data_IF_492634496368
#
_entry.id   IF_492634496368
#
_cell.length_a   1.000
_cell.length_b   1.000
_cell.length_c   1.000
_cell.angle_alpha   90.00
_cell.angle_beta   90.00
_cell.angle_gamma   90.00
#
_symmetry.space_group_name_H-M   'P 1'
#
loop_
_entity.id
_entity.type
_entity.pdbx_description
1 polymer ?
#
# COMPACT_ATOMS: atom_id res chain seq x y z
N UNK A 1 13.77 -0.59 -33.08
CA UNK A 1 13.14 -1.71 -32.44
C UNK A 1 14.64 -2.63 -31.76
N UNK A 2 15.84 -2.19 -31.50
CA UNK A 2 16.89 -2.56 -30.54
C UNK A 2 16.54 -1.65 -29.29
N UNK A 3 16.44 -0.50 -29.14
CA UNK A 3 15.78 0.44 -27.88
C UNK A 3 14.51 0.32 -27.11
N UNK A 4 13.61 -0.23 -27.69
CA UNK A 4 12.49 -0.58 -27.23
C UNK A 4 12.85 -2.17 -26.43
N UNK A 5 13.60 -3.19 -26.97
CA UNK A 5 14.26 -4.15 -26.21
C UNK A 5 14.62 -4.01 -24.96
N UNK A 6 15.03 -2.65 -25.42
CA UNK A 6 16.69 -2.87 -23.69
C UNK A 6 15.40 -1.73 -22.90
N UNK A 7 14.81 -0.97 -23.14
CA UNK A 7 13.72 -0.68 -22.37
C UNK A 7 12.45 -1.53 -21.50
N UNK A 8 11.96 -2.04 -22.24
CA UNK A 8 11.46 -3.64 -22.20
C UNK A 8 12.20 -4.55 -21.19
N UNK A 9 13.31 -5.39 -21.32
CA UNK A 9 13.98 -5.60 -20.55
C UNK A 9 14.51 -4.75 -18.95
N UNK A 10 14.78 -3.68 -18.92
CA UNK A 10 15.40 -2.52 -17.94
C UNK A 10 13.79 -2.30 -17.13
N UNK A 11 12.67 -1.62 -17.34
CA UNK A 11 11.68 -2.08 -16.96
C UNK A 11 11.29 -3.26 -16.45
N UNK A 12 11.35 -4.78 -16.58
CA UNK A 12 11.42 -5.84 -16.24
C UNK A 12 12.42 -6.21 -14.83
N UNK A 13 13.72 -5.79 -15.03
CA UNK A 13 14.86 -5.59 -14.36
C UNK A 13 14.13 -5.03 -13.03
N UNK A 14 13.18 -3.61 -12.71
CA UNK A 14 13.10 -3.22 -11.56
C UNK A 14 12.19 -4.04 -10.89
N UNK A 15 11.14 -4.38 -12.09
CA UNK A 15 9.82 -5.57 -11.62
C UNK A 15 10.92 -6.78 -11.21
N UNK A 16 11.60 -6.93 -11.71
CA UNK A 16 12.40 -8.70 -10.82
C UNK A 16 13.25 -8.11 -9.58
N UNK A 17 13.64 -6.69 -9.27
CA UNK A 17 14.34 -5.75 -7.76
C UNK A 17 12.85 -6.03 -7.03
N UNK A 18 11.62 -5.39 -7.22
CA UNK A 18 10.50 -5.30 -6.51
C UNK A 18 9.88 -6.77 -6.14
N UNK A 19 10.06 -7.65 -7.09
CA UNK A 19 9.62 -9.38 -6.74
C UNK A 19 10.13 -9.91 -6.32
N UNK A 20 11.43 -9.15 -5.88
CA UNK A 20 12.87 -10.01 -4.81
C UNK A 20 12.00 -9.86 -3.25
N UNK A 21 11.68 -8.27 -3.38
CA UNK A 21 11.28 -7.17 -1.81
C UNK A 21 10.43 -7.73 -1.23
N UNK A 22 9.46 -8.07 -2.71
CA UNK A 22 8.18 -8.94 -1.89
C UNK A 22 7.89 -10.59 -1.45
N UNK A 23 9.20 -10.84 -1.34
CA UNK A 23 9.39 -12.19 -0.55
C UNK A 23 10.20 -11.64 0.30
N UNK A 24 11.34 -10.84 0.40
CA UNK A 24 12.16 -10.07 0.86
C UNK A 24 11.46 -9.73 2.81
N UNK A 25 10.51 -9.28 2.47
CA UNK A 25 9.89 -8.93 4.00
C UNK A 25 9.31 -9.74 4.95
N UNK A 26 9.12 -10.90 4.30
CA UNK A 26 8.39 -12.79 4.97
C UNK A 26 9.20 -13.41 5.30
N UNK A 27 10.78 -13.98 4.62
CA UNK A 27 11.10 -14.88 4.54
C UNK A 27 12.70 -14.38 5.46
N UNK A 28 12.93 -13.56 5.44
CA UNK A 28 14.61 -12.96 5.11
C UNK A 28 15.92 -13.20 6.55
N UNK A 29 16.85 -13.73 5.94
CA UNK A 29 18.11 -13.77 6.10
C UNK A 29 18.57 -12.15 5.67
N UNK A 30 18.68 -11.42 6.41
CA UNK A 30 19.46 -9.57 6.23
C UNK A 30 18.52 -8.79 6.25
N UNK A 31 17.10 -9.26 7.15
CA UNK A 31 16.51 -7.51 7.73
C UNK A 31 17.46 -6.59 8.39
N UNK A 32 16.81 -5.46 8.47
CA UNK A 32 17.27 -4.65 9.91
C UNK A 32 16.01 -4.34 11.01
N UNK A 33 16.18 -4.21 11.90
CA UNK A 33 15.24 -3.40 12.76
C UNK A 33 15.74 -2.91 14.22
N UNK A 34 15.34 -2.11 14.83
CA UNK A 34 15.47 -1.96 16.16
C UNK A 34 15.71 -3.14 17.45
N UNK A 35 16.92 -3.52 17.00
CA UNK A 35 17.34 -4.73 17.94
C UNK A 35 17.93 -3.45 19.50
N UNK A 36 17.54 -4.68 20.76
CA UNK A 36 16.73 -6.19 20.55
C UNK A 36 15.05 -6.20 20.52
N UNK A 37 14.84 -4.64 20.82
CA UNK A 37 13.67 -4.50 21.50
C UNK A 37 12.63 -5.12 19.95
N UNK A 38 12.51 -4.97 19.11
CA UNK A 38 12.08 -6.28 18.10
C UNK A 38 12.17 -7.30 17.26
N UNK A 39 13.24 -7.62 18.07
CA UNK A 39 13.88 -9.26 17.67
C UNK A 39 12.78 -10.01 17.95
N UNK A 40 12.08 -9.92 18.70
CA UNK A 40 10.67 -11.08 19.07
C UNK A 40 9.76 -11.20 18.21
N UNK A 41 9.63 -9.59 17.40
CA UNK A 41 8.44 -9.69 16.54
C UNK A 41 8.69 -9.50 15.10
N UNK A 42 10.04 -9.39 14.67
CA UNK A 42 10.64 -10.13 13.73
C UNK A 42 10.69 -11.59 13.45
N UNK A 43 10.76 -12.22 14.43
CA UNK A 43 10.83 -13.25 14.64
C UNK A 43 9.24 -13.89 14.26
N UNK A 44 8.75 -13.33 15.06
CA UNK A 44 7.41 -13.57 15.22
C UNK A 44 6.55 -13.46 13.24
N UNK A 45 6.90 -12.56 12.71
CA UNK A 45 6.57 -12.50 11.47
C UNK A 45 7.28 -13.47 10.72
N UNK A 46 8.71 -13.82 10.95
CA UNK A 46 9.10 -15.00 9.86
C UNK A 46 8.95 -16.29 10.40
N UNK A 47 7.95 -16.70 11.35
CA UNK A 47 7.58 -17.59 11.85
C UNK A 47 5.69 -17.78 11.69
N UNK A 48 5.00 -16.49 11.16
CA UNK A 48 3.64 -17.07 11.08
C UNK A 48 3.25 -17.24 9.37
N UNK A 49 2.98 -18.35 9.70
CA UNK A 49 2.45 -19.35 7.80
C UNK A 49 1.56 -18.58 7.73
N UNK A 50 0.55 -17.73 8.16
CA UNK A 50 -0.68 -17.20 7.44
C UNK A 50 -0.37 -16.31 6.92
N UNK A 51 0.97 -15.12 7.49
CA UNK A 51 1.18 -13.82 6.83
C UNK A 51 2.12 -14.37 5.95
N UNK A 52 2.98 -15.36 5.51
CA UNK A 52 3.92 -16.07 4.46
C UNK A 52 2.56 -16.26 3.12
N UNK A 53 1.77 -17.00 3.48
CA UNK A 53 0.87 -17.26 2.62
C UNK A 53 0.27 -16.06 1.47
N UNK A 54 -0.60 -15.11 3.07
CA UNK A 54 -0.69 -14.45 2.54
C UNK A 54 -0.16 -13.01 1.51
N UNK A 55 1.02 -12.82 1.43
CA UNK A 55 2.39 -11.96 0.79
C UNK A 55 2.74 -13.17 -0.23
N UNK A 56 2.43 -14.22 -0.29
CA UNK A 56 2.80 -15.41 -1.34
C UNK A 56 1.66 -14.44 -2.33
N UNK A 57 0.47 -14.97 -1.89
CA UNK A 57 -1.06 -14.59 -2.99
C UNK A 57 -0.54 -12.59 -3.87
N UNK A 58 -0.34 -11.93 -2.84
CA UNK A 58 0.15 -10.86 -3.09
C UNK A 58 1.36 -11.21 -4.32
N UNK A 59 1.99 -11.82 -3.75
CA UNK A 59 3.17 -11.96 -4.92
C UNK A 59 3.12 -12.06 -6.13
N UNK A 60 2.16 -13.24 -5.94
CA UNK A 60 1.39 -13.90 -7.47
C UNK A 60 0.89 -12.99 -7.98
N UNK A 61 -0.37 -12.01 -7.40
CA UNK A 61 -0.88 -11.26 -8.14
C UNK A 61 -0.08 -10.32 -8.79
N UNK A 62 1.12 -9.58 -7.79
CA UNK A 62 2.35 -8.68 -9.09
C UNK A 62 2.67 -9.18 -9.61
N UNK A 63 3.46 -10.24 -9.85
CA UNK A 63 4.12 -10.94 -10.81
C UNK A 63 3.17 -11.33 -12.02
N UNK A 64 1.58 -11.56 -12.26
CA UNK A 64 1.61 -12.23 -12.92
C UNK A 64 0.25 -11.62 -13.49
N UNK A 65 -0.34 -10.77 -12.53
CA UNK A 65 -1.37 -9.80 -13.34
C UNK A 65 -1.18 -8.32 -13.47
N UNK A 66 -1.10 -7.75 -14.85
CA UNK A 66 -0.97 -7.05 -15.85
C UNK A 66 -2.29 -6.15 -15.81
N UNK A 67 -2.70 -5.29 -14.79
CA UNK A 67 -4.55 -4.73 -14.73
C UNK A 67 -4.12 -3.22 -14.98
N UNK A 68 -3.24 -2.73 -15.06
CA UNK A 68 -2.63 -1.41 -15.00
C UNK A 68 -1.48 -0.97 -15.17
N UNK A 69 -1.13 0.49 -15.89
CA UNK A 69 0.30 0.91 -16.11
C UNK A 69 0.14 1.32 -14.25
N UNK A 70 0.98 0.83 -13.59
CA UNK A 70 0.96 1.45 -11.72
C UNK A 70 2.59 1.98 -11.72
N UNK A 71 2.65 2.65 -11.00
CA UNK A 71 4.16 3.64 -10.31
C UNK A 71 5.29 2.99 -9.53
N UNK A 72 4.77 1.88 -9.26
CA UNK A 72 5.54 0.86 -8.78
C UNK A 72 6.29 1.08 -7.37
N UNK A 73 6.38 2.17 -6.90
CA UNK A 73 6.56 2.50 -5.81
C UNK A 73 6.36 4.33 -5.40
N UNK A 74 4.81 4.03 -5.21
CA UNK A 74 3.93 5.68 -4.76
C UNK A 74 3.75 5.79 -2.98
N UNK A 75 4.97 5.92 -2.54
CA UNK A 75 4.67 6.42 -1.10
C UNK A 75 5.21 7.69 -0.70
N UNK A 76 5.24 8.54 0.54
CA UNK A 76 5.08 9.98 0.79
C UNK A 76 6.18 10.46 0.38
N UNK A 77 7.21 9.39 -0.09
CA UNK A 77 8.52 10.59 -0.47
C UNK A 77 8.71 10.83 -2.12
N UNK A 78 7.22 9.87 -2.92
CA UNK A 78 7.30 9.78 -3.66
C UNK A 78 6.47 10.90 -4.83
N UNK A 79 5.68 12.11 -3.67
CA UNK A 79 4.70 13.04 -3.27
C UNK A 79 5.05 14.04 -2.95
N UNK A 80 5.47 15.49 -3.77
CA UNK A 80 6.10 16.41 -3.86
C UNK A 80 4.61 17.75 -3.40
N UNK A 81 4.91 18.32 -2.17
CA UNK A 81 3.32 19.39 -1.80
C UNK A 81 3.60 20.46 -1.33
N UNK A 82 3.05 21.34 -2.09
CA UNK A 82 2.73 22.78 -1.46
C UNK A 82 0.88 23.18 -0.74
N UNK A 83 0.96 24.33 -0.36
CA UNK A 83 -0.44 24.14 0.28
C UNK A 83 -1.62 24.25 -1.03
N UNK A 84 -1.26 24.57 -1.91
CA UNK A 84 -1.96 24.71 -3.42
C UNK A 84 -1.27 23.41 -4.94
N UNK A 85 -0.75 22.59 -4.62
CA UNK A 85 -0.08 21.95 -5.48
C UNK A 85 0.26 20.45 -4.88
N UNK A 86 -0.06 18.90 -5.86
CA UNK A 86 -0.04 18.04 -5.67
C UNK A 86 0.81 17.22 -6.73
N UNK A 87 1.96 16.71 -6.38
CA UNK A 87 2.80 16.61 -7.71
C UNK A 87 3.20 15.15 -7.38
N UNK A 88 3.10 14.11 -8.29
CA UNK A 88 4.04 12.87 -8.14
C UNK A 88 5.10 12.60 -8.46
N UNK A 89 5.93 12.31 -8.25
CA UNK A 89 7.25 12.35 -8.27
C UNK A 89 7.89 10.98 -8.72
N UNK A 90 9.34 10.71 -9.16
CA UNK A 90 10.14 9.43 -8.93
C UNK A 90 9.25 8.13 -9.26
N UNK A 91 8.61 7.62 -11.00
CA UNK A 91 8.40 6.50 -11.22
C UNK A 91 9.82 5.81 -11.09
N UNK A 92 10.83 6.49 -11.05
CA UNK A 92 12.68 5.92 -11.05
C UNK A 92 13.22 6.12 -9.57
N UNK A 93 12.85 6.14 -8.64
CA UNK A 93 13.55 7.14 -7.71
C UNK A 93 14.21 8.23 -7.54
N UNK A 94 15.02 9.36 -6.56
CA UNK A 94 14.41 9.58 -5.16
C UNK A 94 14.35 10.69 -4.48
N UNK A 95 14.12 11.14 -2.93
CA UNK A 95 14.06 12.21 -2.02
C UNK A 95 13.88 13.55 -2.62
N UNK A 96 13.87 14.67 -1.83
CA UNK A 96 13.38 14.57 -0.16
C UNK A 96 11.83 15.65 -0.10
N UNK A 97 11.53 15.47 1.23
CA UNK A 97 9.89 16.30 1.36
C UNK A 97 10.44 17.18 3.18
N UNK A 98 10.16 18.15 3.27
CA UNK A 98 10.61 18.83 4.38
C UNK A 98 9.53 18.97 5.26
N UNK A 99 9.96 18.59 6.60
CA UNK A 99 9.21 18.74 7.87
C UNK A 99 8.58 19.92 7.99
N UNK A 100 7.27 20.10 8.00
CA UNK A 100 6.46 21.44 7.88
C UNK A 100 5.16 21.14 8.56
N UNK A 101 5.15 20.47 9.80
CA UNK A 101 4.12 21.07 10.85
C UNK A 101 4.76 21.65 12.20
N UNK A 102 4.69 23.18 12.51
CA UNK A 102 5.14 23.64 13.63
C UNK A 102 3.84 24.09 14.22
N UNK A 103 3.19 23.17 14.88
CA UNK A 103 1.57 23.05 15.72
C UNK A 103 1.53 22.20 16.97
N UNK A 104 0.83 22.60 17.51
CA UNK A 104 1.27 22.17 19.32
C UNK A 104 0.01 21.23 19.74
N UNK A 105 -0.61 20.55 19.09
CA UNK A 105 -1.04 19.20 19.26
C UNK A 105 -1.10 18.02 18.15
N UNK A 106 -0.31 17.30 18.64
CA UNK A 106 0.00 15.60 17.71
C UNK A 106 -1.57 15.09 17.54
N UNK A 107 -2.49 15.62 18.39
CA UNK A 107 -4.14 14.97 17.78
C UNK A 107 -4.06 15.03 16.94
N UNK A 108 -4.77 16.18 16.63
CA UNK A 108 -5.05 17.11 16.04
C UNK A 108 -4.56 16.61 14.45
N UNK A 109 -3.17 16.61 14.14
CA UNK A 109 -2.63 16.17 13.28
C UNK A 109 -2.92 14.63 12.40
N UNK A 110 -2.84 13.65 13.95
CA UNK A 110 -3.17 12.04 13.42
C UNK A 110 -4.42 12.30 13.56
N UNK A 111 -5.19 12.92 13.96
CA UNK A 111 -7.21 12.87 13.21
C UNK A 111 -6.94 13.46 11.78
N UNK A 112 -6.60 14.26 11.08
CA UNK A 112 -6.12 14.92 10.34
C UNK A 112 -5.35 13.65 8.48
N UNK A 113 -4.67 13.23 9.52
CA UNK A 113 -3.89 11.70 8.64
C UNK A 113 -4.83 10.75 8.59
N UNK A 114 -5.88 10.43 9.44
CA UNK A 114 -6.34 9.20 9.45
C UNK A 114 -8.30 9.76 8.52
N UNK A 115 -8.51 11.38 8.36
CA UNK A 115 -9.18 11.74 7.55
C UNK A 115 -8.87 12.06 6.02
N UNK A 116 -7.35 12.23 5.82
CA UNK A 116 -6.78 12.23 4.70
C UNK A 116 -7.07 10.55 4.17
N UNK A 117 -6.68 9.47 4.60
CA UNK A 117 -6.70 8.06 4.33
C UNK A 117 -8.19 7.88 4.07
N UNK A 118 -8.95 8.35 4.88
CA UNK A 118 -10.39 8.23 4.34
C UNK A 118 -10.84 8.73 2.90
N UNK A 119 -10.60 9.93 3.27
CA UNK A 119 -10.93 11.34 1.88
C UNK A 119 -10.45 10.53 0.57
N UNK A 120 -8.96 10.36 0.42
CA UNK A 120 -8.24 9.74 -0.09
C UNK A 120 -9.27 8.49 -1.21
N UNK A 121 -9.27 7.78 -0.15
CA UNK A 121 -9.69 6.44 -0.66
C UNK A 121 -11.17 6.61 -1.39
N UNK A 122 -12.00 7.23 -0.19
CA UNK A 122 -13.60 7.68 -0.73
C UNK A 122 -13.05 8.33 -2.44
N UNK A 123 -12.51 9.38 -2.66
CA UNK A 123 -12.66 10.43 -3.82
C UNK A 123 -11.92 9.40 -4.55
N UNK A 124 -10.93 8.64 -4.53
CA UNK A 124 -10.30 7.99 -5.18
C UNK A 124 -11.85 6.33 -6.35
N UNK A 125 -11.98 6.31 -5.02
CA UNK A 125 -13.45 5.00 -5.67
C UNK A 125 -14.68 6.06 -6.39
N UNK A 126 -14.90 7.06 -5.92
CA UNK A 126 -15.81 7.75 -6.70
C UNK A 126 -15.36 8.33 -8.01
N UNK A 127 -14.19 8.85 -8.45
CA UNK A 127 -13.87 9.17 -9.90
C UNK A 127 -13.56 8.11 -10.65
N UNK A 128 -12.88 6.90 -9.89
CA UNK A 128 -12.97 5.84 -10.75
C UNK A 128 -14.16 4.86 -11.39
N UNK A 129 -15.02 5.16 -10.20
CA UNK A 129 -16.25 4.35 -10.56
C UNK A 129 -17.49 5.33 -11.61
N UNK A 130 -16.82 7.26 -11.51
CA UNK A 130 -17.66 7.75 -12.40
C UNK A 130 -17.14 7.29 -13.78
N UNK A 131 -15.39 7.55 -14.19
CA UNK A 131 -14.94 7.20 -15.26
C UNK A 131 -15.16 5.97 -15.71
N UNK A 132 -15.24 5.12 -14.82
CA UNK A 132 -16.34 3.44 -15.59
C UNK A 132 -17.58 3.96 -16.32
N UNK A 133 -18.55 4.52 -15.49
CA UNK A 133 -19.57 4.38 -16.15
C UNK A 133 -20.03 5.34 -17.78
N UNK A 134 -18.93 6.46 -17.42
CA UNK A 134 -18.45 7.46 -18.69
C UNK A 134 -17.52 6.48 -20.19
N UNK A 135 -16.87 5.78 -19.39
CA UNK A 135 -16.30 4.94 -20.96
C UNK A 135 -17.05 3.33 -20.57
N UNK A 136 -18.44 3.02 -20.30
CA UNK A 136 -18.78 1.82 -19.96
C UNK A 136 -19.19 1.20 -21.67
N UNK A 137 -19.41 2.37 -22.66
CA UNK A 137 -19.61 1.91 -24.06
C UNK A 137 -18.40 1.92 -24.85
N UNK A 138 -17.32 2.24 -24.32
CA UNK A 138 -15.64 2.51 -25.08
C UNK A 138 -15.47 1.07 -25.57
N UNK A 139 -14.06 1.11 -26.41
CA UNK A 139 -13.56 0.37 -26.78
C UNK A 139 -12.69 -0.57 -25.75
N UNK A 140 -13.53 -0.90 -24.44
CA UNK A 140 -12.99 -1.76 -23.60
C UNK A 140 -13.50 -2.91 -24.04
N UNK A 141 -12.86 -4.37 -24.09
CA UNK A 141 -12.68 -5.68 -23.93
C UNK A 141 -13.43 -6.47 -22.45
N UNK A 142 -12.28 -5.84 -21.58
CA UNK A 142 -12.89 -6.25 -20.31
C UNK A 142 -14.29 -6.60 -19.81
N UNK A 143 -15.25 -5.50 -20.56
CA UNK A 143 -16.66 -5.18 -20.09
C UNK A 143 -17.46 -5.14 -21.16
N UNK A 144 -17.11 -6.67 -21.80
CA UNK A 144 -18.16 -6.18 -22.89
C UNK A 144 -19.63 -6.19 -22.86
N UNK A 145 -20.37 -5.18 -24.00
CA UNK A 145 -22.02 -4.93 -23.76
C UNK A 145 -22.76 -5.67 -23.88
N UNK A 146 -22.39 -7.42 -24.99
CA UNK A 146 -23.43 -7.93 -24.86
C UNK A 146 -23.43 -9.26 -23.67
N UNK A 147 -22.52 -9.09 -23.03
CA UNK A 147 -22.42 -9.29 -21.58
C UNK A 147 -23.11 -8.64 -21.05
N UNK A 148 -22.43 -7.93 -20.83
CA UNK A 148 -22.61 -6.48 -19.59
C UNK A 148 -23.82 -5.65 -19.96
N UNK A 149 -24.99 -6.51 -20.31
CA UNK A 149 -25.91 -6.19 -21.70
C UNK A 149 -27.03 -5.30 -20.48
N UNK A 150 -26.73 -4.94 -19.20
CA UNK A 150 -27.67 -4.51 -18.64
C UNK A 150 -27.86 -3.37 -17.22
N UNK A 151 -27.99 -2.89 -16.55
CA UNK A 151 -27.65 -2.11 -15.11
C UNK A 151 -27.29 -2.73 -13.90
N UNK A 152 -28.34 -3.80 -14.17
CA UNK A 152 -27.88 -4.59 -12.79
C UNK A 152 -26.38 -5.62 -12.71
N UNK A 153 -25.99 -5.96 -13.96
CA UNK A 153 -24.93 -7.07 -14.08
C UNK A 153 -23.28 -6.07 -14.28
N UNK A 154 -23.99 -5.08 -14.52
CA UNK A 154 -22.74 -3.25 -14.46
C UNK A 154 -22.66 -2.99 -13.25
N UNK A 155 -23.61 -3.01 -12.33
CA UNK A 155 -23.40 -2.53 -11.05
C UNK A 155 -22.60 -3.55 -10.39
N UNK A 156 -22.96 -4.89 -10.32
CA UNK A 156 -22.32 -6.04 -9.79
C UNK A 156 -20.68 -6.27 -10.01
N UNK A 157 -20.75 -6.34 -11.20
CA UNK A 157 -19.57 -6.05 -11.45
C UNK A 157 -18.49 -5.00 -11.16
N UNK A 158 -18.89 -3.73 -11.74
CA UNK A 158 -18.04 -2.74 -10.75
C UNK A 158 -18.22 -2.82 -9.42
N UNK A 159 -18.87 -3.08 -8.27
CA UNK A 159 -18.70 -3.66 -7.09
C UNK A 159 -18.49 -4.20 -6.94
N UNK A 160 -18.11 -5.66 -7.29
CA UNK A 160 -16.76 -6.52 -6.66
C UNK A 160 -15.27 -6.31 -7.49
N UNK A 161 -15.65 -5.84 -8.61
CA UNK A 161 -14.05 -5.25 -8.79
C UNK A 161 -13.39 -4.00 -7.44
N UNK A 162 -13.98 -3.16 -7.53
CA UNK A 162 -14.07 -1.89 -6.60
C UNK A 162 -13.60 -3.05 -5.03
N UNK A 163 -14.68 -3.74 -4.48
CA UNK A 163 -13.81 -4.64 -3.26
C UNK A 163 -12.71 -5.39 -2.82
N UNK A 164 -12.70 -6.04 -4.36
CA UNK A 164 -11.31 -7.16 -4.92
C UNK A 164 -10.15 -5.80 -4.86
N UNK A 165 -9.99 -4.44 -5.37
CA UNK A 165 -9.43 -3.70 -5.32
C UNK A 165 -9.50 -2.94 -4.32
N UNK A 166 -10.45 -2.84 -3.27
CA UNK A 166 -9.42 -2.69 -1.93
C UNK A 166 -9.06 -3.27 -0.82
N UNK A 167 -9.52 -4.86 -1.41
CA UNK A 167 -9.25 -5.51 -0.25
C UNK A 167 -6.99 -5.83 -1.28
N UNK A 168 -7.14 -5.92 -2.37
CA UNK A 168 -5.62 -5.36 -2.52
C UNK A 168 -5.07 -4.80 -2.40
N UNK A 169 -5.49 -3.42 -2.36
CA UNK A 169 -4.95 -2.39 -2.04
C UNK A 169 -4.22 -2.10 -0.22
N UNK A 170 -5.73 -2.79 0.51
CA UNK A 170 -4.70 -3.19 2.13
C UNK A 170 -3.88 -4.05 1.97
N UNK A 171 -3.71 -5.06 1.64
CA UNK A 171 -2.68 -6.20 1.09
C UNK A 171 -1.20 -5.30 0.69
N UNK A 172 -1.15 -4.82 -0.27
CA UNK A 172 -0.09 -4.03 -0.49
C UNK A 172 0.32 -3.33 0.49
N UNK A 173 -0.52 -2.22 0.90
CA UNK A 173 -0.26 -1.28 2.20
C UNK A 173 -0.12 -1.78 3.17
N UNK A 174 -0.29 -3.22 3.47
CA UNK A 174 0.13 -4.00 4.89
C UNK A 174 1.40 -4.59 4.79
N UNK A 175 1.55 -4.91 3.43
CA UNK A 175 2.95 -5.75 2.81
C UNK A 175 4.08 -4.54 2.83
N UNK A 176 3.87 -3.19 2.96
CA UNK A 176 4.54 -1.85 2.33
C UNK A 176 4.85 -1.53 3.78
N UNK A 177 4.08 -1.56 4.43
CA UNK A 177 4.34 -1.18 6.19
C UNK A 177 5.32 -2.42 7.04
N UNK A 178 4.82 -3.62 6.87
CA UNK A 178 5.81 -4.88 7.17
C UNK A 178 7.30 -4.74 6.88
N UNK A 179 7.73 -4.00 5.43
CA UNK A 179 9.18 -3.98 4.74
C UNK A 179 9.87 -3.02 5.53
N UNK A 180 8.75 -1.95 5.71
CA UNK A 180 9.38 -0.70 6.17
C UNK A 180 10.06 -0.77 7.67
N UNK A 181 9.39 -2.00 8.47
CA UNK A 181 10.04 -1.62 10.07
C UNK A 181 11.17 -3.31 9.93
N UNK A 182 10.85 -4.65 9.28
CA UNK A 182 11.58 -5.42 9.58
C UNK A 182 12.35 -5.92 8.15
N UNK A 183 12.15 -4.94 7.74
CA UNK A 183 12.63 -5.02 6.20
C UNK A 183 14.82 -4.48 6.16
N UNK A 184 14.77 -4.12 4.84
CA UNK A 184 16.39 -3.39 4.57
C UNK A 184 16.05 -1.99 4.34
N UNK A 185 14.75 -1.78 4.25
CA UNK A 185 14.88 0.17 3.95
C UNK A 185 13.67 0.78 4.72
N UNK A 186 14.15 1.52 5.95
CA UNK A 186 13.18 2.38 6.77
C UNK A 186 12.39 3.03 6.38
N UNK A 187 12.18 4.13 7.13
CA UNK A 187 11.24 5.42 6.68
C UNK A 187 11.86 6.51 7.81
N UNK A 188 11.63 7.92 7.25
CA UNK A 188 12.08 9.07 8.12
C UNK A 188 11.61 9.03 8.86
N UNK A 189 10.07 8.98 9.28
CA UNK A 189 8.69 8.68 10.40
C UNK A 189 9.40 8.00 11.44
N UNK A 190 9.67 6.85 11.19
CA UNK A 190 10.63 5.95 12.56
C UNK A 190 12.37 6.48 13.01
N UNK A 191 12.66 6.52 11.93
CA UNK A 191 14.36 6.48 12.15
C UNK A 191 14.47 8.30 12.73
N UNK A 192 13.94 9.02 12.68
CA UNK A 192 13.78 10.81 13.16
C UNK A 192 13.52 10.88 14.32
N UNK A 193 12.95 9.45 15.09
CA UNK A 193 12.49 8.98 16.33
C UNK A 193 13.72 8.89 17.12
N UNK A 194 14.28 9.63 17.75
CA UNK A 194 15.82 9.48 18.87
C UNK A 194 15.65 8.30 19.55
N UNK A 195 14.87 8.65 20.14
CA UNK A 195 15.06 7.49 21.74
C UNK A 195 14.41 6.00 21.20
N UNK A 196 15.47 5.36 21.52
CA UNK A 196 15.09 3.70 20.82
C UNK A 196 13.57 3.30 21.26
N UNK A 197 13.33 3.14 22.45
CA UNK A 197 11.96 2.70 23.23
C UNK A 197 10.73 3.40 22.69
N UNK A 198 11.10 4.25 22.36
CA UNK A 198 9.80 5.49 21.77
C UNK A 198 9.71 4.66 20.02
N UNK A 199 11.01 4.92 19.55
CA UNK A 199 10.42 4.17 18.17
C UNK A 199 10.05 2.98 18.65
N UNK A 200 10.55 1.64 18.85
CA UNK A 200 10.63 0.64 19.31
C UNK A 200 8.73 0.59 19.46
N UNK A 201 8.34 0.88 20.42
CA UNK A 201 6.91 0.97 20.52
C UNK A 201 5.87 1.30 19.20
N UNK A 202 6.38 2.60 18.76
CA UNK A 202 5.37 3.39 17.68
C UNK A 202 5.60 2.50 16.38
N UNK A 203 6.83 1.48 16.18
CA UNK A 203 7.30 0.50 15.25
C UNK A 203 5.90 -0.87 15.52
N UNK A 204 6.11 -0.94 16.88
CA UNK A 204 5.50 -2.30 17.06
C UNK A 204 3.69 -2.09 16.58
N UNK A 205 3.22 -1.23 16.80
CA UNK A 205 2.11 -0.56 16.99
C UNK A 205 1.77 -0.55 14.71
N UNK A 206 2.61 -0.31 14.63
CA UNK A 206 2.86 -0.14 13.21
C UNK A 206 2.66 -1.76 12.53
N UNK A 207 3.16 -2.80 12.44
CA UNK A 207 3.76 -3.67 12.60
C UNK A 207 2.76 -4.65 12.93
N UNK A 208 2.01 -4.50 14.43
CA UNK A 208 0.93 -5.15 14.60
C UNK A 208 -0.47 -5.10 14.03
N UNK A 209 -0.14 -3.74 13.82
CA UNK A 209 -1.60 -3.04 12.91
C UNK A 209 -1.68 -3.79 11.34
N UNK A 210 -0.37 -4.03 10.71
CA UNK A 210 0.17 -4.21 9.65
C UNK A 210 -0.37 -6.09 9.26
N UNK A 211 0.16 -6.63 10.58
CA UNK A 211 -0.07 -8.18 10.59
C UNK A 211 -1.66 -8.50 10.54
N UNK A 212 -2.76 -7.97 11.37
CA UNK A 212 -4.06 -7.52 11.34
C UNK A 212 -4.20 -7.04 9.74
N UNK A 213 -4.33 -6.68 8.73
CA UNK A 213 -4.46 -5.87 7.95
C UNK A 213 -4.47 -7.06 6.68
N UNK A 214 -2.61 -7.89 6.59
CA UNK A 214 -2.48 -9.27 6.17
C UNK A 214 -3.49 -10.04 6.46
N UNK A 215 -3.57 -10.10 7.24
CA UNK A 215 -4.43 -12.01 7.62
C UNK A 215 -6.09 -11.31 7.17
N UNK A 216 -6.64 -10.31 7.61
CA UNK A 216 -7.97 -9.92 7.90
C UNK A 216 -8.43 -8.74 6.73
N UNK A 217 -7.84 -8.22 5.97
CA UNK A 217 -8.58 -7.44 5.07
C UNK A 217 -9.37 -7.35 4.22
N UNK A 218 -9.87 -8.55 3.97
CA UNK A 218 -11.10 -9.29 3.06
C UNK A 218 -12.58 -8.63 4.52
N UNK A 219 -12.12 -8.79 5.20
CA UNK A 219 -13.20 -8.10 6.20
C UNK A 219 -13.70 -6.69 6.29
N UNK A 220 -12.94 -6.46 6.39
CA UNK A 220 -13.44 -4.74 5.81
C UNK A 220 -13.83 -4.46 4.84
N UNK A 221 -15.38 -3.78 4.80
CA UNK A 221 -15.80 -3.18 3.92
C UNK A 221 -16.05 -2.11 3.21
N UNK A 222 -15.39 -1.17 4.14
CA UNK A 222 -15.28 0.06 4.42
C UNK A 222 -13.88 0.80 4.20
N UNK A 223 -13.37 1.69 3.87
CA UNK A 223 -12.27 2.26 4.77
C UNK A 223 -12.40 3.25 5.83
N UNK A 224 -13.37 3.47 6.43
CA UNK A 224 -13.71 4.04 7.35
C UNK A 224 -13.39 2.61 8.76
N UNK A 225 -14.14 1.31 8.08
CA UNK A 225 -14.03 0.53 9.35
C UNK A 225 -12.58 0.07 9.73
N UNK A 226 -11.56 0.57 8.37
CA UNK A 226 -10.13 0.25 8.44
C UNK A 226 -9.44 1.57 9.35
N UNK A 227 -10.26 2.32 9.11
CA UNK A 227 -9.94 3.62 10.15
C UNK A 227 -10.21 3.78 11.55
N UNK A 228 -11.20 3.05 11.88
CA UNK A 228 -11.57 2.48 13.25
C UNK A 228 -10.91 1.80 13.68
N UNK A 229 -10.88 0.50 12.49
CA UNK A 229 -9.35 -0.47 13.67
C UNK A 229 -7.98 0.54 13.78
N UNK A 230 -7.54 1.09 13.67
CA UNK A 230 -6.39 2.20 13.45
C UNK A 230 -6.54 2.84 14.59
N UNK A 231 -7.96 3.42 15.31
CA UNK A 231 -8.10 4.24 16.34
C UNK A 231 -8.19 3.16 17.59
N UNK A 232 -8.88 1.80 17.58
CA UNK A 232 -8.94 1.24 18.57
C UNK A 232 -7.00 0.15 19.07
N UNK A 233 -6.65 0.24 17.59
CA UNK A 233 -4.90 -0.52 18.39
C UNK A 233 -3.95 0.36 18.74
N UNK A 234 -4.99 0.63 19.66
CA UNK A 234 -4.05 2.00 21.02
C UNK A 234 -3.90 1.37 22.34
N UNK A 235 -4.75 -0.27 22.66
CA UNK A 235 -4.76 -0.83 23.31
C UNK A 235 -3.32 -1.25 24.58
#
# INVERSE_FOLDING_TARGET
MRVASEKATRIMSVFHYDSKICVDAVGFSGGIWISPYLDSDAEAVRQDNILKLEVAELKSKFCERTQALIHGDLHTGSIMVTSNSTQVTDPEFSFYVPMGFDGNDRKEYKLWILKTIEETWNLFYKKFTTLWDEHKDGPSEAYLPELYNNVEIHLLAKQKYMEDLFHDSLGFAAEKMTRRIVGVAHVEDFESIAEPEKRANCELQALTFAKLLLKERRRFKSIGEVVSAIQQSKS
#
